data_IF_063720511304
#
_entry.id   IF_063720511304
#
_cell.length_a   1.000
_cell.length_b   1.000
_cell.length_c   1.000
_cell.angle_alpha   90.00
_cell.angle_beta   90.00
_cell.angle_gamma   90.00
#
_symmetry.space_group_name_H-M   'P 1'
#
loop_
_entity.id
_entity.type
_entity.pdbx_description
1 polymer ?
#
# COMPACT_ATOMS: atom_id res chain seq x y z
N UNK A 1 -8.67 10.20 -7.34
CA UNK A 1 -7.17 10.44 -6.65
C UNK A 1 -6.89 9.07 -6.23
N UNK A 2 -6.48 7.35 -6.79
CA UNK A 2 -6.51 6.19 -6.55
C UNK A 2 -4.94 5.94 -6.44
N UNK A 3 -4.50 5.49 -4.79
CA UNK A 3 -2.82 5.51 -4.81
C UNK A 3 -2.52 3.78 -4.78
N UNK A 4 -2.05 3.52 -5.83
CA UNK A 4 -1.38 2.26 -6.03
C UNK A 4 0.19 1.83 -5.42
N UNK A 5 0.17 0.82 -4.76
CA UNK A 5 1.80 0.19 -4.30
C UNK A 5 2.34 -0.73 -4.89
N UNK A 6 3.36 -1.25 -5.48
CA UNK A 6 3.61 -2.33 -6.34
C UNK A 6 4.67 -2.74 -5.14
N UNK A 7 4.29 -4.07 -5.01
CA UNK A 7 5.76 -4.33 -3.78
C UNK A 7 5.57 -5.93 -3.19
N UNK A 8 6.34 -7.21 -3.58
CA UNK A 8 6.73 -8.02 -3.30
C UNK A 8 5.69 -9.09 -2.64
N UNK A 9 5.19 -10.36 -3.10
CA UNK A 9 4.07 -10.73 -2.31
C UNK A 9 4.68 -11.24 -0.78
N UNK A 10 5.99 -11.36 -0.85
CA UNK A 10 6.29 -12.06 0.80
C UNK A 10 6.29 -10.74 1.74
N UNK A 11 6.25 -9.52 1.65
CA UNK A 11 5.67 -8.27 2.24
C UNK A 11 4.16 -8.18 2.65
N UNK A 12 3.52 -8.66 2.12
CA UNK A 12 2.10 -8.19 1.79
C UNK A 12 1.53 -8.96 3.26
N UNK A 13 1.78 -9.59 4.27
CA UNK A 13 0.94 -10.01 5.34
C UNK A 13 1.45 -8.98 6.23
N UNK A 14 2.96 -8.50 6.30
CA UNK A 14 3.69 -7.62 7.40
C UNK A 14 2.76 -6.32 7.02
N UNK A 15 2.95 -5.70 5.42
CA UNK A 15 2.72 -4.24 5.63
C UNK A 15 1.09 -3.64 5.92
N UNK A 16 0.43 -5.10 5.21
CA UNK A 16 -1.03 -5.22 5.55
C UNK A 16 -1.63 -5.00 7.06
N UNK A 17 -0.78 -5.44 7.93
CA UNK A 17 -0.71 -5.07 9.10
C UNK A 17 -0.70 -4.00 9.52
N UNK A 18 0.45 -3.47 9.10
CA UNK A 18 1.26 -1.98 9.31
C UNK A 18 0.07 -0.96 9.05
N UNK A 19 -0.64 -0.86 7.93
CA UNK A 19 -1.43 -0.82 7.22
C UNK A 19 -2.90 -0.37 8.00
N UNK A 20 -3.31 -1.38 8.04
CA UNK A 20 -4.58 -1.39 9.58
C UNK A 20 -4.24 -1.03 10.62
N UNK A 21 -3.00 -1.31 11.13
CA UNK A 21 -2.60 -0.22 12.88
C UNK A 21 -2.32 0.99 12.75
N UNK A 22 -2.63 1.49 11.30
CA UNK A 22 -2.48 2.94 11.17
C UNK A 22 -3.89 3.76 10.72
N UNK A 23 -4.73 2.47 10.94
CA UNK A 23 -6.18 2.65 10.69
C UNK A 23 -6.94 3.08 9.49
N UNK A 24 -5.60 2.51 8.73
CA UNK A 24 -6.20 2.56 7.32
C UNK A 24 -6.94 1.72 6.70
N UNK A 25 -8.29 0.82 6.56
CA UNK A 25 -8.66 0.36 6.39
C UNK A 25 -9.72 -0.37 4.94
N UNK A 26 -9.53 1.35 4.02
CA UNK A 26 -9.96 1.52 2.75
C UNK A 26 -9.07 0.75 1.84
N UNK A 27 -8.67 -0.17 1.58
CA UNK A 27 -7.62 -1.07 0.38
C UNK A 27 -8.61 -2.19 -0.08
N UNK A 28 -7.61 -2.31 -1.04
CA UNK A 28 -8.31 -4.30 -1.70
C UNK A 28 -6.45 -4.12 -2.10
N UNK A 29 -6.24 -5.49 -2.26
CA UNK A 29 -4.92 -6.25 -2.40
C UNK A 29 -5.41 -7.07 -3.60
N UNK A 30 -3.95 -7.01 -5.00
CA UNK A 30 -4.61 -8.03 -5.83
C UNK A 30 -3.21 -8.08 -6.43
N UNK A 31 -2.49 -9.67 -6.25
CA UNK A 31 -1.83 -10.35 -7.51
C UNK A 31 -1.41 -8.67 -8.49
N UNK A 32 0.03 -9.17 -8.53
CA UNK A 32 0.62 -8.21 -9.48
C UNK A 32 1.82 -9.08 -10.53
N UNK A 33 1.71 -9.15 -11.77
CA UNK A 33 3.07 -10.56 -12.56
C UNK A 33 4.26 -10.67 -11.24
N UNK A 34 4.84 -11.97 -11.67
CA UNK A 34 5.84 -12.41 -11.44
C UNK A 34 6.49 -11.84 -9.57
N UNK A 35 5.15 -12.78 -8.85
CA UNK A 35 5.41 -12.29 -7.28
C UNK A 35 5.33 -11.48 -6.79
N UNK A 36 4.74 -10.49 -7.54
CA UNK A 36 4.12 -9.03 -6.19
C UNK A 36 3.17 -9.30 -6.59
N UNK A 37 2.83 -8.06 -5.49
CA UNK A 37 1.30 -7.90 -5.46
C UNK A 37 1.10 -6.20 -5.49
N UNK A 38 -0.14 -5.82 -5.57
CA UNK A 38 -0.53 -4.29 -5.48
C UNK A 38 -1.69 -4.19 -4.08
N UNK A 39 -1.14 -3.13 -3.64
CA UNK A 39 -2.00 -2.12 -3.25
C UNK A 39 -2.96 -1.30 -3.21
N UNK A 40 -4.33 -1.05 -3.41
CA UNK A 40 -4.96 0.08 -4.63
C UNK A 40 -5.57 0.72 -3.18
N UNK A 41 -5.55 1.80 -2.85
CA UNK A 41 -6.18 3.12 -1.83
C UNK A 41 -7.22 3.68 -2.38
N UNK A 42 -8.41 3.64 -2.10
CA UNK A 42 -9.20 4.45 -2.94
C UNK A 42 -9.85 6.05 -3.04
N UNK A 43 -9.46 6.15 -1.29
CA UNK A 43 -9.32 7.39 -0.59
C UNK A 43 -8.64 7.49 0.48
N UNK A 44 -7.31 8.40 0.41
CA UNK A 44 -6.55 8.61 1.45
C UNK A 44 -6.41 10.31 2.08
N UNK A 45 -6.97 10.47 3.45
CA UNK A 45 -6.04 12.01 3.78
C UNK A 45 -4.73 12.04 3.91
N UNK A 46 -4.18 13.53 4.10
CA UNK A 46 -2.87 13.60 3.74
C UNK A 46 -2.20 12.94 5.22
N UNK A 47 -3.12 12.76 6.33
CA UNK A 47 -2.87 12.29 7.21
C UNK A 47 -2.33 10.81 7.42
N UNK A 48 -3.31 10.11 6.46
CA UNK A 48 -3.46 8.57 5.85
C UNK A 48 -1.94 8.29 5.00
N UNK A 49 -2.21 9.34 4.25
CA UNK A 49 -0.80 9.33 2.96
C UNK A 49 0.73 9.59 3.81
N UNK A 50 0.62 10.32 4.97
CA UNK A 50 1.73 10.31 5.60
C UNK A 50 2.33 9.34 6.39
N UNK A 51 1.07 8.56 7.08
CA UNK A 51 1.49 7.50 8.07
C UNK A 51 1.78 6.27 6.78
N UNK A 52 0.72 5.69 5.86
CA UNK A 52 1.52 4.55 4.83
C UNK A 52 3.25 5.07 4.41
N UNK A 53 3.24 6.29 3.89
CA UNK A 53 4.18 6.97 3.58
C UNK A 53 5.69 5.83 4.30
N UNK A 54 5.26 6.14 5.57
CA UNK A 54 6.40 6.29 6.76
C UNK A 54 6.44 4.85 7.04
N UNK A 55 5.32 3.43 7.11
CA UNK A 55 5.33 2.28 7.03
C UNK A 55 6.05 1.87 5.60
N UNK A 56 6.42 2.58 4.86
CA UNK A 56 7.03 2.04 3.26
C UNK A 56 8.25 2.22 2.93
N UNK A 57 8.78 2.55 3.84
CA UNK A 57 10.24 2.77 4.38
C UNK A 57 10.87 1.96 4.26
N UNK A 58 10.05 0.72 4.68
CA UNK A 58 11.33 -0.39 5.14
C UNK A 58 11.21 -1.47 3.99
N UNK A 59 10.31 -0.51 3.19
CA UNK A 59 9.79 -1.86 1.97
C UNK A 59 10.45 -1.51 0.60
N UNK A 60 10.67 -2.44 -0.19
CA UNK A 60 10.83 -1.92 -2.12
C UNK A 60 9.52 -1.71 -2.50
N UNK A 61 9.39 -0.24 -3.53
CA UNK A 61 7.85 -0.34 -3.64
C UNK A 61 7.71 0.25 -4.57
N UNK A 62 6.81 0.10 -5.42
CA UNK A 62 6.40 1.36 -7.21
C UNK A 62 5.42 1.51 -6.55
N UNK A 63 5.41 2.96 -6.76
CA UNK A 63 4.53 4.05 -6.08
C UNK A 63 3.97 4.86 -7.95
N UNK A 64 2.67 4.30 -7.93
CA UNK A 64 1.43 5.12 -8.97
C UNK A 64 0.57 6.02 -8.23
N UNK A 65 0.28 7.12 -9.19
CA UNK A 65 -1.44 8.01 -8.91
C UNK A 65 -2.13 8.08 -9.68
N UNK A 66 -3.52 7.44 -10.13
CA UNK A 66 -4.25 6.91 -11.04
C UNK A 66 -4.97 8.41 -10.31
N UNK A 67 -5.72 9.30 -11.18
CA UNK A 67 -6.65 10.41 -11.26
C UNK A 67 -7.87 10.05 -10.81
#
# INVERSE_FOLDING_TARGET
MELHIRTDASVEPTLKREIICHGISRFYVRPYDDDHVEFIFLSLSEHQKKLLSFSLRNYSYCLTYLA
#
